data_IF_896083714274
#
_entry.id   IF_896083714274
#
_cell.length_a   1.000
_cell.length_b   1.000
_cell.length_c   1.000
_cell.angle_alpha   90.00
_cell.angle_beta   90.00
_cell.angle_gamma   90.00
#
_symmetry.space_group_name_H-M   'P 1'
#
loop_
_entity.id
_entity.type
_entity.pdbx_description
1 polymer ?
#
# COMPACT_ATOMS: atom_id res chain seq x y z
N UNK A 1 3.45 18.21 14.17
CA UNK A 1 3.99 17.35 13.69
C UNK A 1 3.73 17.45 11.72
N UNK A 2 5.22 17.51 11.48
CA UNK A 2 4.70 17.51 9.68
C UNK A 2 5.61 16.57 9.72
N UNK A 3 4.79 15.63 8.69
CA UNK A 3 5.33 14.29 8.15
C UNK A 3 5.28 14.71 6.54
N UNK A 4 6.29 14.29 6.19
CA UNK A 4 6.53 14.59 4.62
C UNK A 4 7.09 12.76 4.23
N UNK A 5 5.85 12.11 3.42
CA UNK A 5 6.58 11.12 2.60
C UNK A 5 7.23 11.76 1.16
N UNK A 6 7.96 10.46 0.79
CA UNK A 6 8.82 10.18 -0.52
C UNK A 6 9.44 12.20 -0.51
N UNK A 7 9.95 12.33 0.18
CA UNK A 7 10.56 13.89 0.64
C UNK A 7 11.87 13.88 -0.50
N UNK A 8 12.61 12.91 -0.70
CA UNK A 8 13.28 13.02 -1.96
C UNK A 8 13.41 13.52 -3.41
N UNK A 9 11.94 13.29 -3.47
CA UNK A 9 11.08 13.85 -4.55
C UNK A 9 11.08 15.73 -4.97
N UNK A 10 11.64 16.04 -3.69
CA UNK A 10 11.83 17.65 -3.39
C UNK A 10 13.12 17.63 -4.29
N UNK A 11 14.05 16.62 -4.48
CA UNK A 11 15.60 17.34 -4.79
C UNK A 11 15.40 16.85 -6.66
N UNK A 12 14.81 15.82 -6.82
CA UNK A 12 14.33 15.07 -8.23
C UNK A 12 14.01 16.07 -9.47
N UNK A 13 13.06 17.28 -8.60
CA UNK A 13 11.99 17.90 -9.50
C UNK A 13 12.80 18.94 -10.61
N UNK A 14 13.16 18.55 -11.61
CA UNK A 14 13.63 19.16 -13.01
C UNK A 14 14.27 20.71 -12.53
N UNK A 15 14.80 21.12 -13.80
CA UNK A 15 15.50 21.98 -14.39
C UNK A 15 14.96 23.41 -13.09
N UNK A 16 14.12 23.34 -12.25
CA UNK A 16 13.85 24.80 -11.45
C UNK A 16 14.28 24.61 -9.91
N UNK A 17 14.35 25.79 -9.13
CA UNK A 17 15.07 25.44 -7.75
C UNK A 17 14.08 25.53 -6.83
N UNK A 18 12.52 25.16 -6.96
CA UNK A 18 11.79 25.19 -6.57
C UNK A 18 11.69 24.28 -5.13
N UNK A 19 12.34 22.65 -5.56
CA UNK A 19 11.81 22.07 -4.23
C UNK A 19 13.44 22.32 -3.44
N UNK A 20 14.47 22.59 -4.11
CA UNK A 20 15.72 23.07 -2.81
C UNK A 20 15.31 24.17 -2.18
N UNK A 21 14.75 25.06 -2.72
CA UNK A 21 13.64 26.08 -1.84
C UNK A 21 12.77 25.71 -0.59
N UNK A 22 12.00 25.00 -1.31
CA UNK A 22 11.04 23.60 -0.36
C UNK A 22 11.81 23.34 1.31
N UNK A 23 12.74 23.01 0.92
CA UNK A 23 13.40 22.11 1.49
C UNK A 23 14.17 23.53 2.71
N UNK A 24 15.00 24.26 2.01
CA UNK A 24 15.25 25.59 3.04
C UNK A 24 14.39 26.14 4.13
N UNK A 25 13.21 26.01 3.63
CA UNK A 25 12.02 26.47 4.11
C UNK A 25 11.55 25.80 5.46
N UNK A 26 12.15 24.42 5.32
CA UNK A 26 11.38 23.52 6.23
C UNK A 26 12.68 23.21 7.29
N UNK A 27 14.04 23.30 6.79
CA UNK A 27 15.02 23.58 7.32
C UNK A 27 15.08 25.04 8.80
N UNK A 28 14.67 26.53 7.84
CA UNK A 28 14.24 27.25 8.58
C UNK A 28 13.31 27.65 9.97
N UNK A 29 12.42 26.43 9.15
CA UNK A 29 10.71 26.37 9.66
C UNK A 29 11.61 25.10 11.50
N UNK A 30 12.55 24.36 10.67
CA UNK A 30 12.65 23.47 12.29
C UNK A 30 13.73 24.20 13.20
N UNK A 31 14.13 25.24 12.60
CA UNK A 31 15.22 26.20 13.42
C UNK A 31 14.53 27.24 14.38
N UNK A 32 13.56 27.73 13.58
CA UNK A 32 12.52 28.85 14.68
C UNK A 32 11.73 28.37 15.10
N UNK A 33 11.37 27.26 14.78
CA UNK A 33 10.41 26.53 16.29
C UNK A 33 10.64 25.36 16.65
N UNK A 34 11.79 24.88 16.90
CA UNK A 34 12.55 23.71 17.66
C UNK A 34 11.81 23.17 18.72
N UNK A 35 10.90 24.16 19.14
CA UNK A 35 10.26 24.00 20.19
C UNK A 35 9.05 23.14 20.43
N UNK A 36 8.15 23.76 19.02
CA UNK A 36 7.10 23.64 18.46
C UNK A 36 6.70 22.66 17.43
N UNK A 37 7.69 22.34 16.44
CA UNK A 37 7.75 20.96 15.36
C UNK A 37 8.30 19.89 15.64
N UNK A 38 8.08 18.99 15.17
CA UNK A 38 9.10 17.77 14.77
C UNK A 38 8.41 17.80 13.43
N UNK A 39 9.54 17.69 12.46
CA UNK A 39 9.37 17.34 11.01
C UNK A 39 9.60 15.58 11.29
N UNK A 40 9.28 14.99 10.64
CA UNK A 40 9.69 13.49 10.14
C UNK A 40 9.55 13.18 8.34
N UNK A 41 10.77 12.93 7.92
CA UNK A 41 10.88 12.79 6.32
C UNK A 41 10.33 11.17 6.14
N UNK A 42 10.32 10.63 5.35
CA UNK A 42 9.87 9.44 5.25
C UNK A 42 10.37 9.22 3.13
N UNK A 43 11.25 8.28 3.36
CA UNK A 43 11.28 7.39 1.70
C UNK A 43 12.03 6.49 1.91
N UNK A 44 12.63 6.02 0.36
CA UNK A 44 13.74 4.64 0.51
C UNK A 44 15.33 5.47 1.15
N UNK A 45 15.86 4.17 1.67
CA UNK A 45 16.93 4.59 2.10
C UNK A 45 17.61 5.26 1.47
N UNK A 46 18.20 4.64 0.06
CA UNK A 46 19.50 5.36 -0.80
C UNK A 46 18.60 6.66 -0.97
N UNK A 47 17.81 6.95 -1.74
CA UNK A 47 17.46 8.37 -1.67
C UNK A 47 17.30 9.48 -0.76
N UNK A 48 17.21 8.68 0.35
CA UNK A 48 16.96 9.70 1.29
C UNK A 48 18.95 10.05 1.67
N UNK A 49 19.31 9.20 1.64
CA UNK A 49 21.03 9.52 1.67
C UNK A 49 21.24 10.71 0.63
N UNK A 50 21.07 10.32 -0.67
CA UNK A 50 21.16 11.82 -2.04
C UNK A 50 20.27 12.60 -1.06
N UNK A 51 18.97 12.33 -0.77
CA UNK A 51 18.25 13.81 -0.14
C UNK A 51 19.76 14.50 1.10
N UNK A 52 19.87 13.58 2.04
CA UNK A 52 20.66 14.19 3.47
C UNK A 52 22.16 14.82 2.85
N UNK A 53 22.52 14.49 1.41
CA UNK A 53 23.60 14.46 1.02
C UNK A 53 23.63 15.72 0.23
N UNK A 54 22.62 16.07 0.05
CA UNK A 54 22.25 17.61 -1.06
C UNK A 54 22.91 18.68 -0.40
N UNK A 55 22.73 18.77 0.41
CA UNK A 55 22.75 19.93 2.00
C UNK A 55 23.52 19.63 3.33
N UNK A 56 24.86 20.03 3.77
CA UNK A 56 25.49 19.82 5.38
C UNK A 56 24.03 20.31 5.80
N UNK A 57 23.49 21.13 5.75
CA UNK A 57 22.60 21.85 6.84
C UNK A 57 21.61 20.88 6.77
N UNK A 58 20.85 20.15 5.80
CA UNK A 58 19.82 18.89 5.86
C UNK A 58 20.25 18.26 7.02
N UNK A 59 21.53 17.72 6.95
CA UNK A 59 22.30 16.21 7.77
C UNK A 59 22.49 16.24 9.29
N UNK A 60 22.67 17.47 9.51
CA UNK A 60 22.80 18.20 10.99
C UNK A 60 21.93 18.35 11.68
N UNK A 61 20.48 19.15 10.64
CA UNK A 61 19.42 18.86 11.14
C UNK A 61 18.38 17.59 11.69
N UNK A 62 18.66 16.19 10.74
CA UNK A 62 18.00 15.40 10.98
C UNK A 62 19.07 14.37 11.37
N UNK A 63 19.25 14.55 13.07
CA UNK A 63 19.88 13.57 13.43
C UNK A 63 20.03 11.91 13.67
N UNK A 64 18.43 11.99 13.74
CA UNK A 64 18.07 10.55 13.99
C UNK A 64 17.45 10.26 12.92
N UNK A 65 17.96 8.87 12.47
CA UNK A 65 17.37 8.01 11.31
C UNK A 65 17.05 6.88 12.02
N UNK A 66 15.76 6.33 11.39
CA UNK A 66 15.01 5.08 11.32
C UNK A 66 14.78 3.95 10.36
N UNK A 67 15.52 2.92 10.30
CA UNK A 67 15.62 2.27 9.22
C UNK A 67 14.76 1.42 9.55
N UNK A 68 13.74 1.24 8.45
CA UNK A 68 12.27 -0.25 8.51
C UNK A 68 13.22 -1.22 7.66
N UNK A 69 13.57 -1.93 8.08
CA UNK A 69 13.70 -3.15 6.69
C UNK A 69 12.53 -3.89 6.38
N UNK A 70 12.12 -4.00 5.40
CA UNK A 70 11.98 -5.31 4.67
C UNK A 70 11.02 -6.62 5.25
N UNK A 71 9.90 -7.18 5.51
CA UNK A 71 9.49 -8.15 5.93
C UNK A 71 10.11 -9.15 5.83
N UNK A 72 10.51 -10.03 6.57
CA UNK A 72 10.92 -11.54 5.87
C UNK A 72 9.21 -11.96 5.56
N UNK A 73 9.38 -13.47 4.34
CA UNK A 73 8.14 -13.74 4.22
C UNK A 73 7.74 -14.67 5.64
N UNK A 74 8.13 -14.87 6.34
CA UNK A 74 6.89 -15.33 7.88
C UNK A 74 6.70 -14.04 8.50
N UNK A 75 6.85 -12.89 8.50
CA UNK A 75 6.42 -11.66 8.96
C UNK A 75 5.43 -11.42 8.01
N UNK A 76 5.22 -11.28 6.80
CA UNK A 76 4.54 -11.53 6.06
C UNK A 76 3.46 -12.07 5.84
N UNK A 77 3.50 -13.46 5.85
CA UNK A 77 2.46 -14.27 6.28
C UNK A 77 2.20 -14.14 7.70
N UNK A 78 2.21 -13.64 8.54
CA UNK A 78 2.09 -13.11 9.98
C UNK A 78 0.94 -12.16 9.84
N UNK A 79 1.59 -10.81 8.74
CA UNK A 79 0.86 -9.71 8.58
C UNK A 79 -0.79 -10.18 7.82
N UNK A 80 -0.51 -11.11 7.16
CA UNK A 80 -2.39 -12.06 5.95
C UNK A 80 -2.70 -12.52 7.27
N UNK A 81 -2.20 -13.36 8.33
CA UNK A 81 -3.02 -13.93 9.28
C UNK A 81 -3.25 -12.87 9.96
N UNK A 82 -3.07 -12.08 10.77
CA UNK A 82 -3.58 -10.59 11.20
C UNK A 82 -4.89 -9.97 10.33
N UNK A 83 -4.63 -9.61 9.56
CA UNK A 83 -5.42 -9.14 8.27
C UNK A 83 -6.89 -10.12 8.26
N UNK A 84 -6.54 -11.09 8.16
CA UNK A 84 -7.99 -12.45 8.09
C UNK A 84 -8.56 -12.48 9.48
N UNK A 85 -7.72 -12.52 10.97
CA UNK A 85 -8.13 -12.59 11.77
C UNK A 85 -8.97 -11.40 12.43
N UNK A 86 -9.16 -10.12 12.17
CA UNK A 86 -9.33 -9.13 12.13
C UNK A 86 -10.66 -9.05 10.92
N UNK A 87 -11.08 -9.65 9.78
CA UNK A 87 -11.92 -9.80 8.71
C UNK A 87 -12.48 -10.97 8.99
N UNK A 88 -12.43 -11.86 10.31
CA UNK A 88 -13.29 -13.37 10.27
C UNK A 88 -12.71 -14.10 9.22
N UNK A 89 -11.45 -14.50 8.72
CA UNK A 89 -10.98 -15.36 7.40
C UNK A 89 -10.17 -16.41 8.24
N UNK A 90 -9.90 -17.27 8.22
CA UNK A 90 -8.47 -17.95 8.78
C UNK A 90 -8.11 -18.95 7.44
N UNK A 91 -6.69 -18.96 6.93
CA UNK A 91 -6.01 -19.58 6.13
C UNK A 91 -6.48 -20.77 6.86
N UNK A 92 -6.12 -22.19 6.01
CA UNK A 92 -6.12 -23.42 5.99
C UNK A 92 -4.02 -23.73 6.29
N UNK A 93 -3.97 -24.56 6.55
CA UNK A 93 -2.04 -25.09 6.48
C UNK A 93 -1.92 -24.70 5.06
N UNK A 94 -2.69 -25.40 4.20
CA UNK A 94 -1.91 -25.60 2.50
C UNK A 94 -2.20 -24.13 2.09
N UNK A 95 -3.51 -23.45 2.22
CA UNK A 95 -3.46 -21.64 1.91
C UNK A 95 -1.78 -21.05 2.46
N UNK A 96 -1.79 -21.67 3.70
CA UNK A 96 -0.30 -20.72 4.50
C UNK A 96 1.10 -21.16 3.53
N UNK A 97 1.09 -22.37 3.07
CA UNK A 97 1.96 -22.99 2.83
C UNK A 97 2.17 -22.66 0.99
N UNK A 98 1.42 -22.37 0.66
CA UNK A 98 1.24 -21.74 -0.91
C UNK A 98 1.36 -20.32 -0.16
N UNK A 99 0.79 -19.29 0.10
CA UNK A 99 1.21 -17.83 0.21
C UNK A 99 2.70 -17.43 0.61
N UNK A 100 3.41 -18.37 1.39
CA UNK A 100 4.94 -18.72 1.54
C UNK A 100 5.68 -19.09 0.54
N UNK A 101 5.31 -19.37 -0.61
CA UNK A 101 6.08 -20.31 -1.61
C UNK A 101 5.48 -19.10 -2.56
N UNK A 102 4.73 -18.38 -2.98
CA UNK A 102 4.27 -17.15 -3.48
C UNK A 102 5.31 -15.69 -3.24
N UNK A 103 5.15 -15.65 -1.90
CA UNK A 103 6.38 -14.46 -1.12
C UNK A 103 7.54 -15.11 -1.58
N UNK A 104 8.32 -16.16 -1.44
CA UNK A 104 9.53 -16.14 -1.40
C UNK A 104 9.95 -16.11 -2.95
N UNK A 105 9.11 -16.36 -3.67
CA UNK A 105 9.53 -16.09 -5.23
C UNK A 105 8.83 -14.55 -5.45
N UNK A 106 8.85 -13.89 -4.92
CA UNK A 106 8.56 -12.63 -5.37
C UNK A 106 9.62 -11.63 -5.31
N UNK A 107 10.59 -11.17 -6.16
CA UNK A 107 11.79 -10.34 -6.19
C UNK A 107 11.52 -9.33 -5.20
N UNK A 108 12.17 -9.11 -4.24
CA UNK A 108 12.45 -7.92 -3.14
C UNK A 108 13.47 -7.02 -3.87
N UNK A 109 12.53 -6.13 -4.88
CA UNK A 109 13.20 -4.83 -5.20
C UNK A 109 12.97 -3.71 -4.74
N UNK A 110 13.39 -2.52 -5.21
CA UNK A 110 12.89 -1.20 -5.24
C UNK A 110 11.48 -0.99 -5.34
N UNK A 111 10.86 -0.57 -4.26
CA UNK A 111 9.04 -1.07 -4.09
C UNK A 111 8.29 -2.32 -3.94
N UNK A 112 8.99 -3.17 -3.43
CA UNK A 112 8.63 -4.10 -2.82
C UNK A 112 7.32 -4.32 -2.26
N UNK A 113 7.03 -2.86 -1.84
CA UNK A 113 5.12 -2.72 -0.96
C UNK A 113 4.89 -3.76 0.18
N UNK A 114 6.02 -4.37 0.54
CA UNK A 114 5.74 -5.22 2.22
C UNK A 114 4.32 -5.43 2.21
N UNK A 115 3.91 -4.42 3.95
CA UNK A 115 2.95 -4.62 4.00
C UNK A 115 1.54 -4.74 3.47
N UNK A 116 1.78 -3.39 1.98
CA UNK A 116 1.04 -3.98 1.05
C UNK A 116 0.79 -4.71 0.23
N UNK A 117 2.30 -5.20 -0.03
CA UNK A 117 1.30 -6.89 -0.45
C UNK A 117 1.00 -8.11 -0.06
N UNK A 118 1.32 -8.02 1.05
CA UNK A 118 0.48 -8.79 1.84
C UNK A 118 -0.82 -8.76 1.69
N UNK A 119 -1.37 -7.20 1.95
CA UNK A 119 -2.97 -6.97 2.44
C UNK A 119 -3.16 -7.28 0.49
N UNK A 120 -2.30 -7.16 -0.60
CA UNK A 120 -2.82 -7.31 -2.08
C UNK A 120 -3.55 -8.46 -2.44
N UNK A 121 -2.66 -10.02 -1.47
CA UNK A 121 -2.16 -11.25 -1.34
C UNK A 121 -3.93 -11.49 -0.58
N UNK A 122 -4.15 -10.71 0.07
CA UNK A 122 -4.91 -11.36 0.96
C UNK A 122 -6.77 -10.96 0.43
N UNK A 123 -6.52 -9.84 -0.08
CA UNK A 123 -7.47 -9.22 -0.84
C UNK A 123 -8.01 -10.05 -2.26
N UNK A 124 -7.02 -10.44 -3.31
CA UNK A 124 -6.63 -11.77 -3.99
C UNK A 124 -7.31 -12.48 -3.24
N UNK A 125 -7.27 -13.25 -2.49
CA UNK A 125 -7.74 -14.32 -1.91
C UNK A 125 -8.53 -14.50 -1.67
N UNK A 126 -9.66 -13.23 -1.00
CA UNK A 126 -11.10 -12.85 -0.77
C UNK A 126 -11.58 -12.82 -2.20
N UNK A 127 -11.58 -12.66 -3.13
CA UNK A 127 -11.83 -12.30 -4.78
C UNK A 127 -12.15 -13.48 -5.22
N UNK A 128 -10.99 -14.25 -4.49
CA UNK A 128 -10.97 -15.78 -5.75
C UNK A 128 -11.65 -16.73 -4.76
N UNK A 129 -11.78 -16.43 -3.56
CA UNK A 129 -12.91 -17.49 -2.52
C UNK A 129 -14.52 -17.00 -2.66
N UNK A 130 -14.96 -15.64 -3.25
CA UNK A 130 -15.80 -15.42 -2.93
C UNK A 130 -16.67 -16.10 -5.02
N UNK A 131 -15.75 -16.15 -5.62
CA UNK A 131 -16.03 -17.34 -7.03
C UNK A 131 -15.90 -18.75 -6.81
N UNK A 132 -15.26 -18.79 -6.02
CA UNK A 132 -15.53 -20.01 -5.61
C UNK A 132 -16.93 -20.63 -4.91
N UNK A 133 -17.07 -19.69 -3.72
CA UNK A 133 -18.12 -19.74 -3.27
C UNK A 133 -19.67 -19.97 -4.26
N UNK A 134 -19.61 -18.81 -5.08
CA UNK A 134 -20.76 -18.88 -6.29
C UNK A 134 -20.51 -19.76 -7.12
N UNK A 135 -19.35 -20.70 -7.07
CA UNK A 135 -19.83 -21.69 -8.04
C UNK A 135 -19.96 -23.00 -7.64
N UNK A 136 -19.79 -23.37 -6.41
CA UNK A 136 -20.56 -24.40 -5.46
C UNK A 136 -22.18 -23.80 -5.90
N UNK A 137 -22.44 -25.44 -6.26
CA UNK A 137 -24.10 -25.49 -6.40
C UNK A 137 -24.67 -25.73 -4.75
N UNK A 138 -24.12 -26.30 -4.11
CA UNK A 138 -24.96 -26.26 -3.28
C UNK A 138 -24.52 -24.96 -2.34
N UNK A 139 -25.47 -25.52 -1.03
CA UNK A 139 -25.54 -23.79 -0.22
C UNK A 139 -24.20 -23.86 0.86
N UNK A 140 -23.45 -23.21 0.37
CA UNK A 140 -21.68 -22.84 1.99
C UNK A 140 -22.66 -23.23 3.09
N UNK A 141 -21.78 -23.65 3.66
CA UNK A 141 -21.57 -23.84 5.40
C UNK A 141 -21.04 -22.82 5.93
N UNK A 142 -21.07 -22.72 6.74
CA UNK A 142 -20.28 -21.07 8.05
C UNK A 142 -18.95 -21.64 7.58
N UNK A 143 -17.87 -22.51 7.78
CA UNK A 143 -16.92 -22.92 7.99
C UNK A 143 -16.07 -22.54 6.12
N UNK A 144 -16.77 -22.82 5.08
CA UNK A 144 -16.72 -22.33 3.98
C UNK A 144 -17.29 -20.92 3.95
N UNK A 145 -17.75 -20.07 4.44
CA UNK A 145 -17.66 -18.59 4.42
C UNK A 145 -16.34 -17.71 5.10
N UNK A 146 -15.99 -18.44 5.85
CA UNK A 146 -14.74 -18.30 6.37
C UNK A 146 -13.69 -18.61 6.81
N UNK A 147 -13.02 -19.83 5.93
CA UNK A 147 -12.00 -20.48 6.08
C UNK A 147 -11.29 -20.07 4.20
N UNK A 148 -10.08 -19.79 4.16
CA UNK A 148 -9.11 -19.55 2.76
C UNK A 148 -8.60 -20.62 2.67
N UNK A 149 -8.39 -21.00 1.59
CA UNK A 149 -7.98 -22.22 0.82
C UNK A 149 -6.72 -22.21 -0.13
N UNK A 150 -5.66 -23.10 -0.30
CA UNK A 150 -4.55 -22.87 -1.04
C UNK A 150 -5.12 -22.41 -2.41
N UNK A 151 -6.51 -23.03 -3.09
CA UNK A 151 -6.98 -22.52 -4.58
C UNK A 151 -7.18 -20.87 -4.67
N UNK A 152 -7.74 -20.45 -3.20
CA UNK A 152 -8.43 -19.25 -3.12
C UNK A 152 -6.94 -18.17 -3.31
N UNK A 153 -5.74 -18.16 -2.99
CA UNK A 153 -4.38 -17.75 -2.88
C UNK A 153 -3.71 -17.78 -4.78
N UNK A 154 -3.28 -16.51 -5.03
CA UNK A 154 -2.81 -16.36 -6.58
C UNK A 154 -1.73 -17.33 -6.50
N UNK A 155 -1.34 -17.39 -7.68
CA UNK A 155 0.10 -18.15 -8.30
C UNK A 155 1.26 -17.54 -8.06
N UNK A 156 0.84 -16.24 -8.10
CA UNK A 156 2.14 -15.21 -7.90
C UNK A 156 1.20 -13.68 -7.23
N UNK A 157 2.96 -12.92 -6.62
CA UNK A 157 2.56 -11.86 -6.22
C UNK A 157 2.44 -11.18 -7.28
N UNK A 158 1.43 -10.02 -7.52
CA UNK A 158 1.20 -9.19 -8.48
C UNK A 158 1.53 -7.40 -7.57
N UNK A 159 2.81 -6.93 -7.68
CA UNK A 159 2.84 -5.86 -6.63
C UNK A 159 2.20 -4.41 -7.40
N UNK A 160 1.38 -4.57 -8.86
CA UNK A 160 1.04 -3.38 -9.23
C UNK A 160 -0.53 -3.86 -9.12
N UNK A 161 -1.50 -5.09 -8.91
CA UNK A 161 -2.74 -4.98 -8.56
C UNK A 161 -3.30 -4.55 -7.55
N UNK A 162 -3.37 -3.29 -7.16
CA UNK A 162 -4.01 -2.47 -6.60
C UNK A 162 -5.72 -3.26 -6.81
N UNK A 163 -6.24 -3.95 -6.13
CA UNK A 163 -7.55 -4.45 -6.65
C UNK A 163 -8.44 -3.54 -7.25
N UNK A 164 -9.14 -3.56 -8.45
CA UNK A 164 -9.77 -2.65 -9.49
C UNK A 164 -10.76 -2.94 -8.79
N UNK A 165 -11.11 -1.75 -7.72
CA UNK A 165 -12.32 -1.34 -7.53
C UNK A 165 -13.26 -1.43 -8.45
N UNK A 166 -14.29 -1.93 -7.96
CA UNK A 166 -15.57 -2.24 -8.88
C UNK A 166 -16.72 -1.57 -8.03
N UNK A 167 -16.50 -0.67 -8.06
CA UNK A 167 -17.48 0.32 -7.34
C UNK A 167 -18.51 1.19 -9.16
N UNK A 168 -19.62 0.59 -8.91
CA UNK A 168 -20.78 1.17 -9.34
C UNK A 168 -20.92 2.21 -9.75
N UNK A 169 -21.31 2.25 -10.94
CA UNK A 169 -22.20 3.07 -11.93
C UNK A 169 -23.32 2.77 -12.11
N UNK A 170 -24.36 2.82 -11.33
CA UNK A 170 -25.29 2.00 -10.86
C UNK A 170 -26.34 3.73 -10.38
N UNK A 171 -26.64 4.38 -11.81
CA UNK A 171 -28.24 5.61 -11.71
C UNK A 171 -27.35 6.85 -11.74
N UNK A 172 -28.21 7.30 -12.58
CA UNK A 172 -28.95 8.91 -12.53
C UNK A 172 -29.74 8.52 -13.67
N UNK A 173 -31.00 7.42 -13.57
CA UNK A 173 -31.87 8.31 -14.37
C UNK A 173 -32.59 9.07 -13.64
N UNK A 174 -33.09 10.25 -14.01
CA UNK A 174 -34.01 11.58 -13.75
C UNK A 174 -34.47 12.21 -15.24
N UNK A 175 -35.65 11.66 -16.06
CA UNK A 175 -35.79 12.29 -16.93
C UNK A 175 -36.00 13.89 -17.30
N UNK A 176 -36.13 14.11 -18.71
CA UNK A 176 -36.91 15.41 -18.92
C UNK A 176 -37.46 15.00 -19.98
N UNK A 177 -39.25 15.00 -20.05
CA UNK A 177 -40.12 15.16 -21.21
C UNK A 177 -40.10 16.31 -21.21
N UNK A 178 -41.10 16.62 -22.74
CA UNK A 178 -41.38 18.56 -23.54
C UNK A 178 -40.07 19.38 -23.46
N UNK A 179 -40.00 20.10 -24.51
CA UNK A 179 -41.14 20.44 -25.79
C UNK A 179 -40.20 21.19 -27.01
N UNK A 180 -40.96 21.16 -27.46
CA UNK A 180 -40.39 21.79 -29.30
C UNK A 180 -40.52 21.16 -30.57
N UNK A 181 -41.23 20.80 -31.56
CA UNK A 181 -41.75 21.68 -32.73
C UNK A 181 -41.29 21.75 -33.45
N UNK A 182 -41.67 21.54 -35.02
CA UNK A 182 -41.32 21.80 -35.60
C UNK A 182 -40.34 20.92 -36.71
N UNK A 183 -39.98 20.25 -37.82
CA UNK A 183 -41.26 20.44 -38.84
C UNK A 183 -41.80 18.73 -39.50
#
# INVERSE_FOLDING_TARGET
>A
MLFIDEAYTLVRGGENDFGREAIDQIVKLMEDRRDRIVVVVAGYTDEMDQLLSSNPGLRSRFPTVIVFPDYSDDELVAIVDSIGERQRYELTADARIKLRSVLAATPRGHGFGNARLARNLFEAAINNHARRIMAHGDAPTEADLTTLVAEDLPDRADPDDAGTDAGTDAGTDHGDRSSGESS
#
